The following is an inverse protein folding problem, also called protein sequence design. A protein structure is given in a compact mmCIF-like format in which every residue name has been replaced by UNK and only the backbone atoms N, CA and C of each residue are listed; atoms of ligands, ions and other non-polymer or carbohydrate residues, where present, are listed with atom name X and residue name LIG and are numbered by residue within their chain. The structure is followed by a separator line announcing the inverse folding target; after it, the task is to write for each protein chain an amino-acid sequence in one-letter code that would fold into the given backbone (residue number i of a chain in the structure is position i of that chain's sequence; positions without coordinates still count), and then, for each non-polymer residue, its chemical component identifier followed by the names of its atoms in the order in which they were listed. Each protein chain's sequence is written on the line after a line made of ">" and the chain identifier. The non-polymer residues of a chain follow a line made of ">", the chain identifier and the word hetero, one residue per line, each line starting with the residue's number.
data_IF_067457963762
#
_entry.id   IF_067457963762
#
_cell.length_a   1.000
_cell.length_b   1.000
_cell.length_c   1.000
_cell.angle_alpha   90.00
_cell.angle_beta   90.00
_cell.angle_gamma   90.00
#
_symmetry.space_group_name_H-M   'P 1'
#
loop_
_entity.id
_entity.type
_entity.pdbx_description
1 polymer ?
#
# COMPACT_ATOMS: atom_id res chain seq x y z
N UNK A 1 -8.39 -70.19 -67.36
CA UNK A 1 -8.15 -68.42 -67.39
C UNK A 1 -8.99 -68.39 -65.41
N UNK A 2 -8.08 -68.49 -64.57
CA UNK A 2 -8.33 -68.22 -63.71
C UNK A 2 -8.86 -67.06 -62.84
N UNK A 3 -10.35 -66.83 -63.01
CA UNK A 3 -10.73 -65.31 -62.22
C UNK A 3 -11.40 -65.56 -60.64
N UNK A 4 -10.49 -64.82 -59.60
CA UNK A 4 -10.36 -64.80 -58.43
C UNK A 4 -11.51 -64.59 -57.54
N UNK A 5 -12.28 -65.43 -56.77
CA UNK A 5 -13.34 -65.53 -55.77
C UNK A 5 -13.02 -64.52 -54.71
N UNK A 6 -13.59 -63.22 -54.40
CA UNK A 6 -13.17 -62.31 -53.33
C UNK A 6 -14.78 -61.92 -52.93
N UNK A 7 -15.11 -62.89 -52.28
CA UNK A 7 -16.57 -62.24 -51.34
C UNK A 7 -16.42 -62.35 -49.75
N UNK A 8 -15.30 -63.34 -48.86
CA UNK A 8 -15.09 -63.31 -47.60
C UNK A 8 -14.18 -62.89 -47.31
N UNK A 9 -13.19 -62.04 -47.92
CA UNK A 9 -12.08 -60.99 -47.40
C UNK A 9 -12.82 -59.38 -46.57
N UNK A 10 -13.77 -59.12 -47.34
CA UNK A 10 -14.46 -58.22 -46.54
C UNK A 10 -15.20 -57.74 -45.67
N UNK A 11 -15.85 -58.83 -45.06
CA UNK A 11 -16.77 -58.94 -43.63
C UNK A 11 -15.55 -59.22 -42.49
N UNK A 12 -14.64 -59.50 -42.71
CA UNK A 12 -13.48 -59.63 -41.82
C UNK A 12 -12.95 -58.78 -41.22
N UNK A 13 -12.62 -57.88 -42.36
CA UNK A 13 -12.00 -56.37 -42.01
C UNK A 13 -13.20 -55.43 -41.24
N UNK A 14 -13.94 -55.58 -41.96
CA UNK A 14 -15.45 -54.64 -41.10
C UNK A 14 -15.15 -55.15 -39.73
N UNK A 15 -14.95 -56.18 -39.22
CA UNK A 15 -15.59 -56.74 -37.82
C UNK A 15 -13.94 -56.21 -36.96
N UNK A 16 -13.09 -56.38 -37.77
CA UNK A 16 -11.63 -55.74 -36.84
C UNK A 16 -11.49 -54.53 -36.56
N UNK A 17 -12.02 -53.24 -37.94
CA UNK A 17 -12.42 -52.41 -37.88
C UNK A 17 -13.08 -51.77 -36.54
N UNK A 18 -14.06 -52.32 -36.13
CA UNK A 18 -15.23 -52.16 -35.29
C UNK A 18 -14.23 -52.37 -34.07
N UNK A 19 -14.08 -53.73 -33.86
CA UNK A 19 -13.06 -53.97 -32.67
C UNK A 19 -11.91 -53.10 -31.95
N UNK A 20 -11.25 -52.67 -33.36
CA UNK A 20 -9.97 -51.56 -32.86
C UNK A 20 -10.66 -50.56 -32.83
N UNK A 21 -11.61 -49.71 -33.04
CA UNK A 21 -11.95 -48.49 -32.74
C UNK A 21 -12.52 -48.50 -31.38
N UNK A 22 -13.06 -49.46 -30.62
CA UNK A 22 -13.94 -49.91 -29.67
C UNK A 22 -13.11 -49.56 -28.47
N UNK A 23 -11.91 -51.15 -28.64
CA UNK A 23 -10.86 -50.56 -28.29
C UNK A 23 -9.66 -49.21 -28.08
N UNK A 24 -9.57 -48.70 -29.19
CA UNK A 24 -9.09 -47.42 -28.74
C UNK A 24 -9.91 -46.46 -28.26
N UNK A 25 -11.26 -46.06 -27.95
CA UNK A 25 -12.01 -45.48 -27.52
C UNK A 25 -12.08 -45.85 -26.20
N UNK A 26 -11.99 -47.23 -25.72
CA UNK A 26 -11.89 -48.32 -24.13
C UNK A 26 -10.83 -47.34 -23.40
N UNK A 27 -9.54 -47.13 -24.08
CA UNK A 27 -8.43 -47.32 -23.80
C UNK A 27 -8.16 -45.11 -23.35
N UNK A 28 -8.53 -44.59 -24.64
CA UNK A 28 -8.92 -43.58 -24.21
C UNK A 28 -9.81 -43.05 -23.11
N UNK A 29 -10.90 -43.32 -23.15
CA UNK A 29 -11.50 -43.06 -21.95
C UNK A 29 -11.20 -43.66 -20.66
N UNK A 30 -10.15 -44.31 -20.67
CA UNK A 30 -9.96 -44.89 -19.27
C UNK A 30 -8.91 -44.61 -18.96
N UNK A 31 -7.27 -44.06 -19.73
CA UNK A 31 -6.48 -43.13 -19.99
C UNK A 31 -7.02 -41.32 -19.38
N UNK A 32 -7.66 -40.98 -20.08
CA UNK A 32 -9.07 -39.82 -19.90
C UNK A 32 -9.32 -39.70 -18.35
N UNK A 33 -9.62 -40.96 -17.98
CA UNK A 33 -10.68 -41.08 -16.66
C UNK A 33 -9.60 -41.17 -15.38
N UNK A 34 -8.38 -41.73 -15.80
CA UNK A 34 -7.46 -42.15 -14.55
C UNK A 34 -6.96 -40.12 -14.20
N UNK A 35 -6.54 -39.53 -16.12
CA UNK A 35 -5.77 -38.39 -15.26
C UNK A 35 -6.80 -37.57 -14.79
N UNK A 36 -7.95 -37.61 -14.90
CA UNK A 36 -9.52 -36.62 -14.01
C UNK A 36 -8.98 -37.37 -12.47
N UNK A 37 -8.74 -38.42 -12.34
CA UNK A 37 -8.89 -38.86 -11.37
C UNK A 37 -7.36 -38.42 -10.45
N UNK A 38 -6.07 -38.69 -11.30
CA UNK A 38 -5.15 -38.01 -10.70
C UNK A 38 -5.07 -36.29 -10.57
N UNK A 39 -5.78 -36.02 -11.25
CA UNK A 39 -5.48 -34.78 -11.18
C UNK A 39 -6.60 -34.22 -9.72
N UNK A 40 -7.43 -34.69 -9.87
CA UNK A 40 -8.58 -34.64 -8.61
C UNK A 40 -7.91 -34.96 -7.23
N UNK A 41 -7.22 -35.83 -7.27
CA UNK A 41 -6.49 -36.56 -5.93
C UNK A 41 -4.99 -35.07 -5.89
N UNK A 42 -4.53 -34.87 -6.83
CA UNK A 42 -3.38 -33.68 -6.86
C UNK A 42 -4.11 -32.47 -6.34
N UNK A 43 -5.70 -31.90 -6.77
CA UNK A 43 -6.08 -30.90 -6.06
C UNK A 43 -6.72 -31.26 -5.46
N UNK A 44 -7.02 -32.24 -4.43
CA UNK A 44 -7.40 -32.39 -3.18
C UNK A 44 -5.57 -32.61 -2.36
N UNK A 45 -4.91 -33.10 -2.85
CA UNK A 45 -3.69 -33.28 -2.32
C UNK A 45 -2.78 -31.46 -1.71
N UNK A 46 -3.33 -30.86 -2.90
CA UNK A 46 -2.67 -29.20 -2.74
C UNK A 46 -3.70 -28.51 -1.80
N UNK A 47 -5.19 -28.74 -1.32
CA UNK A 47 -6.24 -27.93 -0.84
C UNK A 47 -6.10 -28.47 0.34
N UNK A 48 -5.50 -29.94 1.00
CA UNK A 48 -4.84 -29.86 2.10
C UNK A 48 -3.91 -29.62 2.49
N UNK A 49 -2.37 -29.74 1.73
CA UNK A 49 -1.49 -29.01 1.86
C UNK A 49 -1.47 -27.13 1.99
N UNK A 50 -2.64 -26.55 1.23
CA UNK A 50 -2.82 -25.36 2.08
C UNK A 50 -3.59 -25.47 3.16
N UNK A 51 -4.41 -26.06 3.39
CA UNK A 51 -5.24 -26.00 4.91
C UNK A 51 -4.79 -25.80 6.17
N UNK A 52 -3.45 -27.30 5.64
CA UNK A 52 -2.94 -27.46 6.92
C UNK A 52 -1.52 -26.49 7.05
N UNK A 53 -1.17 -25.80 5.64
CA UNK A 53 -0.10 -24.50 5.97
C UNK A 53 -0.99 -23.22 6.41
N UNK A 54 -2.26 -23.08 6.25
CA UNK A 54 -3.28 -21.71 6.71
C UNK A 54 -3.41 -22.07 8.84
N UNK A 55 -3.57 -22.98 8.35
CA UNK A 55 -3.43 -23.94 10.44
C UNK A 55 -2.26 -23.82 10.83
N UNK A 56 -1.45 -23.89 10.28
CA UNK A 56 0.18 -23.98 10.87
C UNK A 56 0.36 -22.49 11.24
N UNK A 57 0.07 -21.37 9.76
CA UNK A 57 0.05 -20.34 10.39
C UNK A 57 -0.17 -19.56 11.30
N UNK A 58 -1.92 -19.87 11.46
CA UNK A 58 -2.87 -19.12 12.46
C UNK A 58 -2.22 -19.96 13.56
N UNK A 59 -1.97 -21.21 14.17
CA UNK A 59 -1.14 -21.37 15.11
C UNK A 59 -0.25 -21.08 15.80
N UNK A 60 0.46 -20.93 14.66
CA UNK A 60 1.86 -19.91 14.97
C UNK A 60 1.74 -18.43 14.89
N UNK A 61 0.76 -17.74 14.79
CA UNK A 61 0.37 -16.34 14.87
C UNK A 61 -0.23 -16.20 16.44
N UNK A 62 -1.45 -17.86 16.78
CA UNK A 62 -1.54 -17.28 18.03
C UNK A 62 -0.48 -17.97 19.56
N UNK A 63 0.61 -18.80 19.00
CA UNK A 63 1.53 -19.16 19.79
C UNK A 63 2.30 -17.66 20.32
N UNK A 64 2.78 -16.82 18.89
CA UNK A 64 2.93 -15.49 19.03
C UNK A 64 2.46 -15.01 19.60
N UNK A 65 1.33 -14.33 19.93
CA UNK A 65 0.03 -13.60 20.47
C UNK A 65 0.32 -14.03 21.95
N UNK A 66 0.72 -15.62 22.39
CA UNK A 66 0.20 -15.89 23.75
C UNK A 66 2.06 -15.54 24.20
N UNK A 67 2.88 -15.18 23.29
CA UNK A 67 4.29 -14.88 24.10
C UNK A 67 4.25 -13.70 24.15
N UNK A 68 3.09 -12.63 23.84
CA UNK A 68 3.40 -11.24 23.93
C UNK A 68 2.07 -10.83 24.39
N UNK A 69 2.10 -10.22 26.36
CA UNK A 69 1.13 -10.28 26.47
C UNK A 69 0.10 -9.07 26.35
N UNK A 70 0.81 -8.22 25.66
CA UNK A 70 0.18 -6.78 25.02
C UNK A 70 0.23 -6.59 23.73
N UNK A 71 -0.03 -6.30 22.23
CA UNK A 71 0.42 -5.56 21.05
C UNK A 71 -0.44 -4.72 21.35
N UNK A 72 0.21 -3.18 21.48
CA UNK A 72 -0.40 -1.77 21.38
C UNK A 72 0.22 -0.84 20.68
N UNK A 73 -0.77 -0.36 19.58
CA UNK A 73 0.14 0.71 18.81
C UNK A 73 1.27 2.05 20.16
N UNK A 74 2.51 1.95 19.32
CA UNK A 74 3.17 2.83 19.76
C UNK A 74 3.32 4.36 20.10
N UNK A 75 1.81 5.06 19.39
CA UNK A 75 0.61 5.77 19.16
C UNK A 75 1.42 7.15 20.12
N UNK A 76 1.30 7.89 21.00
CA UNK A 76 1.96 9.14 21.49
C UNK A 76 3.57 8.67 22.26
N UNK A 77 3.73 7.86 22.04
CA UNK A 77 5.30 7.82 23.22
C UNK A 77 6.14 7.79 22.09
N UNK A 78 6.18 7.85 20.73
CA UNK A 78 7.27 7.88 19.88
C UNK A 78 7.20 10.02 19.74
N UNK A 79 6.60 10.99 20.53
CA UNK A 79 6.42 12.00 20.21
C UNK A 79 7.58 12.62 21.06
N UNK A 80 7.73 11.95 21.96
CA UNK A 80 9.20 12.42 22.54
C UNK A 80 10.46 12.57 21.53
N UNK A 81 10.56 11.74 20.70
CA UNK A 81 11.69 12.00 19.86
C UNK A 81 11.84 13.50 19.37
N UNK A 82 10.90 14.62 19.29
CA UNK A 82 11.09 15.70 18.61
C UNK A 82 11.42 16.56 19.51
N UNK A 83 11.69 16.55 20.76
CA UNK A 83 12.65 17.38 21.99
C UNK A 83 14.22 16.39 22.48
N UNK A 84 14.68 15.19 21.74
CA UNK A 84 15.80 14.86 20.86
C UNK A 84 16.77 15.87 20.53
N UNK A 85 18.05 15.61 20.82
CA UNK A 85 19.07 16.49 19.68
C UNK A 85 20.38 15.73 19.43
N UNK A 86 20.20 15.88 18.30
CA UNK A 86 21.20 15.64 17.97
C UNK A 86 22.77 15.53 18.21
N UNK A 87 23.53 15.58 18.69
CA UNK A 87 25.02 16.05 18.27
C UNK A 87 25.92 15.06 17.86
N UNK A 88 27.32 16.10 17.18
CA UNK A 88 28.14 15.78 16.44
C UNK A 88 29.14 15.38 17.39
N UNK A 89 30.10 14.44 17.55
CA UNK A 89 31.21 14.08 18.54
C UNK A 89 32.30 13.56 18.00
N UNK A 90 33.40 13.34 18.87
CA UNK A 90 34.66 12.58 18.86
C UNK A 90 34.97 11.96 20.01
N UNK A 91 35.41 10.57 19.65
CA UNK A 91 36.18 9.96 20.89
C UNK A 91 37.50 10.64 21.56
N UNK A 92 37.73 10.68 22.78
CA UNK A 92 39.00 11.10 23.19
C UNK A 92 40.17 10.16 22.16
N UNK A 93 41.14 10.47 22.10
CA UNK A 93 42.25 9.63 20.91
C UNK A 93 42.50 8.44 21.62
N UNK A 94 42.81 8.37 23.01
CA UNK A 94 42.67 7.07 23.76
C UNK A 94 41.87 6.05 23.22
N UNK A 95 40.61 6.04 22.74
CA UNK A 95 39.70 5.66 22.29
C UNK A 95 39.54 5.21 20.76
N UNK A 96 39.90 6.41 20.10
CA UNK A 96 39.45 6.10 18.85
C UNK A 96 41.44 7.40 18.19
N UNK A 97 41.96 6.52 17.57
CA UNK A 97 43.41 7.05 17.20
C UNK A 97 42.79 8.15 16.15
N UNK A 98 41.97 7.79 15.31
CA UNK A 98 41.69 8.63 14.08
C UNK A 98 40.70 9.57 14.29
N UNK A 99 39.73 9.72 15.66
CA UNK A 99 39.26 10.77 16.31
C UNK A 99 38.28 10.95 14.96
N UNK A 100 37.73 10.16 14.07
CA UNK A 100 36.68 10.01 13.56
C UNK A 100 35.11 11.00 13.91
N UNK A 101 34.88 11.71 12.74
CA UNK A 101 33.41 12.27 13.88
C UNK A 101 32.53 11.50 13.28
N UNK A 102 31.61 11.34 14.56
CA UNK A 102 30.22 10.75 15.11
C UNK A 102 29.09 11.46 15.24
N UNK A 103 28.02 11.14 14.80
CA UNK A 103 26.44 11.57 15.14
C UNK A 103 25.85 10.56 16.08
N UNK A 104 25.32 10.95 17.09
CA UNK A 104 24.46 10.52 18.21
C UNK A 104 23.74 11.01 19.04
N UNK A 105 23.48 10.58 19.99
CA UNK A 105 22.59 11.00 21.30
C UNK A 105 23.48 10.86 22.41
N UNK A 106 23.55 11.52 23.28
CA UNK A 106 23.90 11.91 24.68
C UNK A 106 22.89 10.84 25.33
N UNK A 107 23.62 10.14 26.24
CA UNK A 107 22.65 9.02 27.17
C UNK A 107 22.05 9.89 28.57
N UNK A 108 22.83 10.71 29.21
CA UNK A 108 22.29 11.54 30.00
C UNK A 108 21.02 12.47 29.22
N UNK A 109 21.14 12.97 28.06
CA UNK A 109 20.49 14.04 27.67
C UNK A 109 18.93 13.37 27.13
N UNK A 110 19.02 11.97 26.57
CA UNK A 110 17.99 11.51 26.29
C UNK A 110 17.06 10.67 27.48
N UNK A 111 17.90 10.35 28.71
CA UNK A 111 17.11 9.96 30.02
C UNK A 111 16.66 11.06 30.55
N UNK A 112 16.34 12.38 30.46
CA UNK A 112 15.96 13.49 30.65
C UNK A 112 14.43 13.77 30.13
N UNK A 113 14.61 13.48 28.70
CA UNK A 113 13.05 12.99 28.29
C UNK A 113 12.65 11.87 27.96
N UNK A 114 13.18 10.71 27.86
CA UNK A 114 12.42 9.49 28.12
C UNK A 114 13.57 8.25 28.56
N UNK A 115 13.00 8.09 30.04
CA UNK A 115 14.26 6.76 30.49
C UNK A 115 13.94 5.79 29.83
N UNK A 116 13.17 5.13 28.84
CA UNK A 116 12.58 3.77 28.78
C UNK A 116 13.38 3.50 26.98
N UNK A 117 14.12 4.41 26.92
CA UNK A 117 15.19 4.90 25.95
C UNK A 117 16.66 4.94 26.12
N UNK A 118 16.98 4.54 27.48
CA UNK A 118 18.68 4.45 27.83
C UNK A 118 18.73 2.92 28.65
N UNK A 119 19.55 2.56 28.39
CA UNK A 119 20.43 1.31 28.91
C UNK A 119 21.06 1.66 30.49
N UNK A 120 20.56 0.98 31.68
CA UNK A 120 21.44 1.96 32.73
C UNK A 120 22.40 0.64 33.03
N UNK A 121 23.61 1.25 33.71
CA UNK A 121 24.76 0.32 34.28
C UNK A 121 24.47 -0.64 35.38
N UNK A 122 25.67 -1.09 35.89
CA UNK A 122 24.95 -1.64 37.28
C UNK A 122 24.84 -0.48 38.02
N UNK A 123 25.38 0.56 38.49
CA UNK A 123 25.31 1.57 39.16
C UNK A 123 24.05 2.12 39.24
N UNK A 124 23.28 2.02 37.81
CA UNK A 124 22.06 2.45 38.00
C UNK A 124 22.25 4.22 37.26
N UNK A 125 23.31 4.48 36.54
CA UNK A 125 23.76 5.38 35.36
C UNK A 125 23.75 5.10 34.21
N UNK A 126 22.96 6.21 33.58
CA UNK A 126 22.73 6.09 31.96
C UNK A 126 23.89 5.60 31.30
N UNK A 127 23.94 4.68 30.58
CA UNK A 127 25.17 4.19 29.98
C UNK A 127 25.23 4.74 28.50
N UNK A 128 24.11 3.75 27.70
CA UNK A 128 23.62 3.30 26.06
C UNK A 128 22.65 4.09 25.76
N UNK A 129 22.45 4.49 24.51
CA UNK A 129 20.67 4.74 24.25
C UNK A 129 20.59 3.46 23.17
N UNK A 130 18.90 3.35 23.51
CA UNK A 130 18.34 2.45 22.79
C UNK A 130 18.17 2.92 21.44
N UNK A 131 19.27 2.56 20.26
CA UNK A 131 18.83 2.57 18.96
C UNK A 131 17.75 1.77 18.49
N UNK A 132 18.00 0.72 18.71
CA UNK A 132 16.51 0.02 17.93
C UNK A 132 15.42 0.20 18.75
N UNK A 133 15.05 0.66 19.80
CA UNK A 133 13.74 1.55 19.66
C UNK A 133 13.76 2.71 19.12
N UNK A 134 14.70 3.64 19.51
CA UNK A 134 14.36 5.37 18.27
C UNK A 134 14.18 4.85 17.26
N UNK A 135 14.54 4.09 16.61
CA UNK A 135 14.16 3.50 15.11
C UNK A 135 12.79 3.00 14.81
N UNK A 136 12.58 2.43 15.82
CA UNK A 136 10.94 1.98 15.50
C UNK A 136 9.98 2.91 15.95
N UNK A 137 10.37 4.09 16.91
CA UNK A 137 9.34 5.22 17.03
C UNK A 137 10.06 6.52 15.89
N UNK A 138 11.23 6.08 15.00
CA UNK A 138 11.26 7.01 14.31
C UNK A 138 9.89 6.81 12.74
N UNK A 139 9.64 5.17 13.15
CA UNK A 139 8.87 4.97 11.34
C UNK A 139 7.76 5.33 11.80
N UNK A 140 7.18 5.36 12.61
CA UNK A 140 5.56 5.57 13.48
C UNK A 140 5.65 7.38 13.04
N UNK A 141 6.42 7.62 13.56
CA UNK A 141 6.84 9.64 13.08
C UNK A 141 6.41 9.85 12.10
N UNK A 142 7.95 9.07 11.09
CA UNK A 142 7.74 9.23 9.74
C UNK A 142 6.30 8.93 9.01
N UNK A 143 5.35 7.73 9.27
CA UNK A 143 4.24 7.53 9.12
C UNK A 143 3.14 8.00 9.26
N UNK A 144 3.21 9.15 10.14
CA UNK A 144 1.94 9.67 11.10
C UNK A 144 2.06 11.01 9.71
N UNK A 145 3.40 11.58 10.05
CA UNK A 145 4.03 12.77 8.84
C UNK A 145 3.58 12.49 7.40
N UNK A 146 3.92 11.24 6.55
CA UNK A 146 3.13 10.81 5.27
C UNK A 146 2.23 10.62 5.37
N UNK A 147 1.15 10.49 6.34
CA UNK A 147 -0.45 10.65 6.27
C UNK A 147 -0.89 11.84 6.32
N UNK A 148 -0.69 12.83 7.05
CA UNK A 148 -0.75 14.30 7.00
C UNK A 148 -0.33 14.77 6.06
N UNK A 149 0.51 14.67 5.53
CA UNK A 149 1.31 15.39 4.27
C UNK A 149 -0.02 15.08 3.35
N UNK A 150 -0.57 13.57 2.70
CA UNK A 150 -0.85 13.18 1.75
C UNK A 150 -2.29 13.68 2.31
N UNK A 151 -2.91 13.92 3.47
CA UNK A 151 -4.61 14.62 3.98
C UNK A 151 -4.29 16.38 3.44
N UNK A 152 -3.24 16.90 3.50
CA UNK A 152 -2.86 18.00 3.07
C UNK A 152 -3.16 18.21 1.62
N UNK A 153 -2.13 17.38 0.28
CA UNK A 153 -1.97 17.64 -0.59
C UNK A 153 -3.63 18.00 -0.70
N UNK A 154 -4.49 16.35 -0.40
CA UNK A 154 -6.00 16.29 -1.22
C UNK A 154 -6.42 17.38 -0.73
N UNK A 155 -6.69 18.38 0.28
CA UNK A 155 -6.79 19.60 1.00
C UNK A 155 -6.80 20.37 -0.18
N UNK A 156 -5.53 20.92 -0.24
CA UNK A 156 -4.52 21.75 -1.22
C UNK A 156 -5.17 21.28 -2.42
N UNK A 157 -5.68 20.29 -3.26
CA UNK A 157 -5.92 20.04 -4.71
C UNK A 157 -7.27 20.45 -4.68
N UNK A 158 -8.53 20.25 -3.26
CA UNK A 158 -10.11 20.28 -3.46
C UNK A 158 -9.69 22.31 -2.91
N UNK A 159 -9.39 22.76 -2.72
CA UNK A 159 -8.86 24.80 -2.53
C UNK A 159 -8.63 25.42 -3.55
N UNK A 160 -7.97 24.04 -4.44
CA UNK A 160 -7.63 24.89 -5.77
C UNK A 160 -8.72 24.60 -6.88
N UNK A 161 -9.11 23.82 -6.86
CA UNK A 161 -10.75 23.71 -7.35
C UNK A 161 -11.57 24.83 -6.88
N UNK A 162 -12.07 24.73 -5.53
CA UNK A 162 -12.98 25.73 -5.17
C UNK A 162 -12.33 27.04 -5.52
N UNK A 163 -11.16 27.56 -5.62
CA UNK A 163 -10.77 29.23 -6.40
C UNK A 163 -10.98 29.01 -7.86
N UNK A 164 -10.61 28.25 -8.34
CA UNK A 164 -10.70 27.79 -9.60
C UNK A 164 -12.50 28.23 -10.45
N UNK A 165 -13.36 27.66 -9.38
CA UNK A 165 -14.93 27.70 -9.32
C UNK A 165 -15.41 28.89 -8.82
N UNK A 166 -14.59 29.74 -8.31
CA UNK A 166 -14.89 30.78 -7.39
C UNK A 166 -14.53 32.47 -8.55
N UNK A 167 -12.90 32.10 -9.41
CA UNK A 167 -12.86 32.58 -10.52
C UNK A 167 -13.16 33.04 -11.46
N UNK A 168 -13.91 31.52 -11.57
CA UNK A 168 -14.75 31.78 -13.02
C UNK A 168 -15.66 32.65 -12.46
N UNK A 169 -16.74 32.23 -11.62
CA UNK A 169 -17.88 33.13 -11.47
C UNK A 169 -17.62 34.74 -10.86
N UNK A 170 -16.18 34.98 -10.35
CA UNK A 170 -15.77 36.23 -10.12
C UNK A 170 -15.84 37.17 -11.73
N UNK A 171 -15.12 36.57 -12.67
CA UNK A 171 -15.34 36.60 -14.12
C UNK A 171 -16.54 37.13 -14.47
N UNK A 172 -17.47 36.02 -14.44
CA UNK A 172 -19.05 36.37 -15.04
C UNK A 172 -19.67 37.27 -14.38
N UNK A 173 -19.63 37.48 -12.55
CA UNK A 173 -19.96 38.97 -12.38
C UNK A 173 -19.77 39.76 -12.68
N UNK A 174 -17.98 39.88 -12.85
CA UNK A 174 -17.47 41.55 -13.83
C UNK A 174 -18.41 41.52 -15.42
N UNK A 175 -18.26 40.67 -16.23
CA UNK A 175 -19.33 40.62 -17.44
C UNK A 175 -20.80 41.07 -17.18
N UNK A 176 -21.18 40.66 -16.17
CA UNK A 176 -22.53 40.95 -15.55
C UNK A 176 -22.57 42.74 -15.05
N UNK A 177 -22.08 43.68 -14.41
CA UNK A 177 -21.65 44.12 -14.11
C UNK A 177 -21.55 44.93 -15.10
N UNK A 178 -20.14 44.82 -16.14
CA UNK A 178 -20.08 45.91 -17.44
C UNK A 178 -21.43 45.69 -18.17
N UNK A 179 -22.64 44.44 -18.61
CA UNK A 179 -23.59 44.81 -19.27
C UNK A 179 -24.25 45.70 -18.97
N UNK A 180 -24.68 45.35 -17.48
CA UNK A 180 -25.70 46.47 -16.47
C UNK A 180 -25.36 48.07 -16.65
N UNK A 181 -24.12 48.16 -16.49
CA UNK A 181 -23.46 49.73 -16.70
C UNK A 181 -23.50 50.14 -18.29
N UNK A 182 -23.39 49.32 -19.00
CA UNK A 182 -23.81 49.19 -20.31
C UNK A 182 -25.06 49.75 -20.95
N UNK A 183 -26.14 49.34 -19.99
CA UNK A 183 -27.75 49.87 -20.29
C UNK A 183 -28.39 51.18 -19.45
N UNK A 184 -27.66 51.10 -18.60
CA UNK A 184 -27.49 52.54 -17.68
C UNK A 184 -27.50 53.77 -17.97
N UNK A 185 -26.15 53.58 -18.74
CA UNK A 185 -25.76 54.18 -19.61
C UNK A 185 -26.30 55.15 -21.23
N UNK A 186 -27.31 53.99 -21.35
CA UNK A 186 -28.59 53.66 -22.53
C UNK A 186 -29.07 54.17 -22.34
N UNK A 187 -29.57 54.72 -20.55
CA UNK A 187 -30.88 54.69 -20.01
C UNK A 187 -30.96 56.18 -20.15
N UNK A 188 -29.94 56.78 -19.83
CA UNK A 188 -29.54 58.03 -18.88
C UNK A 188 -30.75 58.99 -20.43
N UNK A 189 -31.11 59.69 -19.37
CA UNK A 189 -32.61 60.85 -19.96
C UNK A 189 -31.44 61.85 -20.05
N UNK A 190 -31.12 62.48 -21.50
CA UNK A 190 -31.10 64.07 -21.63
C UNK A 190 -31.66 64.35 -20.53
N UNK A 191 -31.26 65.51 -19.61
CA UNK A 191 -31.36 66.36 -18.80
C UNK A 191 -31.67 67.94 -19.72
N UNK A 192 -32.51 68.04 -20.09
CA UNK A 192 -33.36 69.25 -20.71
C UNK A 192 -32.68 70.44 -19.94
N UNK A 193 -31.26 70.86 -20.22
CA UNK A 193 -30.72 72.22 -19.59
C UNK A 193 -31.95 73.60 -20.21
N UNK A 194 -33.03 73.38 -19.06
CA UNK A 194 -34.04 74.72 -19.27
C UNK A 194 -33.34 75.85 -19.49
N UNK A 195 -32.79 76.46 -20.59
CA UNK A 195 -32.43 77.59 -20.57
C UNK A 195 -32.83 78.73 -19.99
N UNK A 196 -33.01 79.17 -18.88
CA UNK A 196 -33.61 80.13 -18.25
C UNK A 196 -32.73 82.01 -18.70
N UNK A 197 -33.10 82.06 -19.47
CA UNK A 197 -32.64 83.96 -20.09
C UNK A 197 -34.58 84.83 -20.02
N UNK A 198 -34.26 86.03 -19.76
CA UNK A 198 -33.55 86.75 -19.60
C UNK A 198 -33.54 87.20 -18.09
#
# INVERSE_FOLDING_TARGET
>A
MGGRNKSHLGQRQCLYWRICRRCCQREQHHSHQKYHQHAAKQRRAGYRRFGERQQTWLRRQRLLAALQRRHRPIDRSSEALFALKPVKFRYKQQVDPDRAERFGLIAEDVERINPDLVVRDTEGKPNTVRYESINALLLNEFLKEHHKVQGLEDKIAQQQKEMKVLTAQLKQQAAQIQKVTSQLEKGKPAVPVVATNP
#
